data_IF_238341426774
#
_entry.id   IF_238341426774
#
_cell.length_a   1.000
_cell.length_b   1.000
_cell.length_c   1.000
_cell.angle_alpha   90.00
_cell.angle_beta   90.00
_cell.angle_gamma   90.00
#
_symmetry.space_group_name_H-M   'P 1'
#
loop_
_entity.id
_entity.type
_entity.pdbx_description
1 polymer ?
#
# COMPACT_ATOMS: atom_id res chain seq x y z
N UNK A 1 -14.75 -4.69 4.05
CA UNK A 1 -14.28 -5.20 2.85
C UNK A 1 -13.85 -3.59 2.11
N UNK A 2 -13.06 -4.17 0.90
CA UNK A 2 -12.57 -2.56 -0.01
C UNK A 2 -11.98 -3.21 -0.90
N UNK A 3 -11.52 -2.24 -2.14
CA UNK A 3 -10.85 -2.57 -3.32
C UNK A 3 -9.80 -1.03 -3.58
N UNK A 4 -9.00 -1.65 -4.03
CA UNK A 4 -7.74 -0.96 -4.33
C UNK A 4 -7.94 -0.22 -5.84
N UNK A 5 -8.47 0.82 -6.67
CA UNK A 5 -8.15 1.59 -7.90
C UNK A 5 -6.94 2.08 -8.42
N UNK A 6 -6.20 2.14 -9.25
CA UNK A 6 -4.87 2.71 -9.35
C UNK A 6 -5.31 3.41 -11.13
N UNK A 7 -4.32 4.60 -10.65
CA UNK A 7 -4.19 5.09 -12.05
C UNK A 7 -2.85 5.27 -12.77
N UNK A 8 -2.30 4.14 -12.22
CA UNK A 8 -0.67 3.35 -13.10
C UNK A 8 -0.78 2.63 -14.28
N UNK A 9 0.08 3.05 -15.36
CA UNK A 9 0.22 2.41 -16.23
C UNK A 9 1.15 1.55 -16.47
N UNK A 10 0.87 0.61 -17.43
CA UNK A 10 2.48 -0.33 -17.32
C UNK A 10 3.56 0.43 -17.75
N UNK A 11 3.46 1.39 -18.54
CA UNK A 11 4.90 2.12 -18.88
C UNK A 11 5.70 2.71 -18.02
N UNK A 12 5.07 2.94 -16.83
CA UNK A 12 5.30 3.97 -15.72
C UNK A 12 4.74 5.34 -15.72
N UNK A 13 3.46 5.51 -16.50
CA UNK A 13 2.64 6.99 -16.94
C UNK A 13 1.73 7.00 -15.63
N UNK A 14 0.52 8.01 -15.60
CA UNK A 14 -0.04 7.89 -14.87
C UNK A 14 -1.18 7.94 -16.15
N UNK A 15 -2.51 7.06 -15.78
CA UNK A 15 -4.04 7.74 -16.93
C UNK A 15 -4.06 8.94 -16.18
N UNK A 16 -5.10 9.39 -17.45
CA UNK A 16 -5.48 10.63 -17.45
C UNK A 16 -6.88 10.92 -16.08
N UNK A 17 -6.50 11.91 -15.57
CA UNK A 17 -7.17 12.39 -14.05
C UNK A 17 -9.18 12.22 -14.41
N UNK A 18 -9.35 12.53 -15.72
CA UNK A 18 -11.02 11.98 -16.29
C UNK A 18 -11.08 10.62 -16.16
N UNK A 19 -10.08 9.93 -16.81
CA UNK A 19 -10.71 8.48 -16.97
C UNK A 19 -10.38 7.79 -15.23
N UNK A 20 -9.51 8.11 -14.39
CA UNK A 20 -9.88 7.24 -13.27
C UNK A 20 -10.58 8.01 -12.14
N UNK A 21 -11.33 9.02 -12.28
CA UNK A 21 -12.68 9.67 -11.81
C UNK A 21 -14.11 9.13 -12.46
N UNK A 22 -13.55 8.42 -13.41
CA UNK A 22 -14.77 7.81 -14.21
C UNK A 22 -14.81 6.34 -13.70
N UNK A 23 -13.49 5.54 -13.55
CA UNK A 23 -13.49 4.26 -12.58
C UNK A 23 -14.13 4.44 -10.84
N UNK A 24 -13.83 5.70 -10.65
CA UNK A 24 -14.14 5.47 -9.07
C UNK A 24 -15.54 5.73 -8.97
N UNK A 25 -16.26 6.57 -10.01
CA UNK A 25 -18.24 7.20 -9.94
C UNK A 25 -18.65 5.84 -10.22
N UNK A 26 -17.85 4.80 -11.42
CA UNK A 26 -18.17 3.88 -11.39
C UNK A 26 -18.35 2.69 -10.59
N UNK A 27 -17.92 3.39 -9.41
CA UNK A 27 -17.49 2.00 -8.25
C UNK A 27 -18.46 2.67 -7.37
N UNK A 28 -18.90 3.84 -7.08
CA UNK A 28 -19.99 4.63 -6.56
C UNK A 28 -21.04 3.69 -6.42
N UNK A 29 -21.40 3.88 -8.19
CA UNK A 29 -22.56 3.84 -9.06
C UNK A 29 -23.08 2.03 -8.62
N UNK A 30 -21.82 1.40 -8.82
CA UNK A 30 -22.08 -0.11 -8.14
C UNK A 30 -21.93 -0.72 -6.35
N UNK A 31 -21.18 0.76 -5.75
CA UNK A 31 -21.50 0.38 -4.49
C UNK A 31 -23.25 0.68 -3.86
N UNK A 32 -23.91 1.55 -4.69
CA UNK A 32 -25.23 2.08 -4.55
C UNK A 32 -26.07 1.28 -4.76
N UNK A 33 -25.66 0.31 -6.24
CA UNK A 33 -26.26 -0.65 -7.01
C UNK A 33 -26.76 -2.36 -6.47
N UNK A 34 -25.19 -2.39 -5.78
CA UNK A 34 -25.67 -3.68 -5.13
C UNK A 34 -26.22 -3.33 -3.31
N UNK A 35 -26.00 -2.01 -2.94
CA UNK A 35 -26.05 -2.22 -1.44
C UNK A 35 -24.78 -2.43 -0.35
N UNK A 36 -23.86 -2.61 -1.02
CA UNK A 36 -22.71 -3.37 -0.15
C UNK A 36 -21.52 -2.19 -0.23
N UNK A 37 -21.63 -2.11 1.54
CA UNK A 37 -20.60 -1.14 1.97
C UNK A 37 -19.45 -1.04 1.88
N UNK A 38 -18.41 -1.35 0.25
CA UNK A 38 -17.40 -1.63 0.36
C UNK A 38 -16.27 -0.02 0.24
N UNK A 39 -15.41 -0.66 0.88
CA UNK A 39 -14.24 0.84 0.63
C UNK A 39 -13.62 1.09 -0.56
N UNK A 40 -13.93 1.95 -1.33
CA UNK A 40 -12.99 2.36 -2.59
C UNK A 40 -11.98 3.60 -2.06
N UNK A 41 -10.81 2.27 -2.61
CA UNK A 41 -9.00 2.84 -2.01
C UNK A 41 -8.84 3.55 -3.26
N UNK A 42 -8.98 4.68 -4.04
CA UNK A 42 -8.29 5.18 -5.19
C UNK A 42 -7.15 5.77 -4.96
N UNK A 43 -5.91 4.76 -5.54
CA UNK A 43 -4.70 5.05 -5.46
C UNK A 43 -4.24 5.96 -6.56
N UNK A 44 -3.14 7.04 -6.14
CA UNK A 44 -2.33 7.39 -7.03
C UNK A 44 -0.83 6.79 -7.59
N UNK A 45 -0.15 6.17 -8.60
CA UNK A 45 1.25 5.88 -8.56
C UNK A 45 1.98 7.04 -8.61
N UNK A 46 1.87 8.25 -8.62
CA UNK A 46 2.83 9.38 -9.06
C UNK A 46 3.92 9.48 -8.19
N UNK A 47 3.87 9.02 -6.86
CA UNK A 47 5.30 8.61 -5.77
C UNK A 47 6.05 7.35 -5.99
N UNK A 48 5.16 6.19 -6.88
CA UNK A 48 5.04 5.08 -7.09
C UNK A 48 6.00 4.69 -7.96
N UNK A 49 5.88 5.54 -9.37
CA UNK A 49 6.38 5.75 -10.18
C UNK A 49 7.82 6.51 -10.25
N UNK A 50 7.61 7.73 -9.64
CA UNK A 50 8.39 8.65 -9.77
C UNK A 50 8.45 9.49 -10.65
N UNK A 51 7.67 9.86 -10.96
CA UNK A 51 7.09 10.76 -12.28
C UNK A 51 7.66 12.04 -12.50
N UNK A 52 7.96 12.70 -12.17
CA UNK A 52 8.35 13.97 -11.51
C UNK A 52 9.24 14.69 -10.93
N UNK A 53 9.75 13.83 -9.64
CA UNK A 53 10.62 13.96 -8.35
C UNK A 53 9.41 14.59 -7.18
N UNK A 54 10.02 14.82 -6.02
CA UNK A 54 8.92 14.65 -4.77
C UNK A 54 8.23 15.90 -5.24
N UNK A 55 8.64 17.24 -5.41
CA UNK A 55 7.89 18.20 -4.96
C UNK A 55 6.94 18.17 -5.66
N UNK A 56 6.92 17.95 -7.41
CA UNK A 56 5.75 17.77 -8.35
C UNK A 56 5.36 16.90 -7.77
N UNK A 57 5.57 15.60 -7.71
CA UNK A 57 5.09 14.35 -7.55
C UNK A 57 3.98 14.54 -5.97
N UNK A 58 4.21 15.46 -5.35
CA UNK A 58 3.38 16.01 -4.00
C UNK A 58 2.18 16.88 -4.54
N UNK A 59 2.28 17.84 -5.64
CA UNK A 59 1.58 18.49 -6.37
C UNK A 59 0.76 17.80 -7.22
N UNK A 60 0.82 16.81 -7.67
CA UNK A 60 0.50 15.89 -8.35
C UNK A 60 -0.80 14.96 -7.86
N UNK A 61 -0.01 14.30 -6.59
CA UNK A 61 -0.83 13.30 -5.82
C UNK A 61 -1.55 14.71 -4.63
N UNK A 62 -1.84 15.65 -4.58
CA UNK A 62 -2.66 16.48 -4.00
C UNK A 62 -3.84 16.52 -4.99
N UNK A 63 -3.30 17.09 -5.95
CA UNK A 63 -4.51 17.47 -7.00
C UNK A 63 -5.63 15.76 -7.36
N UNK A 64 -4.44 14.95 -7.69
CA UNK A 64 -5.17 13.68 -8.33
C UNK A 64 -6.20 12.95 -6.78
N UNK A 65 -5.76 13.34 -5.44
CA UNK A 65 -6.23 12.52 -4.26
C UNK A 65 -7.54 13.66 -3.86
N UNK A 66 -7.13 14.99 -4.34
CA UNK A 66 -8.52 15.40 -4.17
C UNK A 66 -9.54 15.33 -4.89
N UNK A 67 -9.54 15.61 -6.41
CA UNK A 67 -10.44 15.07 -7.62
C UNK A 67 -10.81 13.21 -6.70
N UNK A 68 -10.00 12.25 -6.76
CA UNK A 68 -10.63 11.14 -5.99
C UNK A 68 -11.56 11.16 -4.79
N UNK A 69 -10.95 11.92 -4.09
CA UNK A 69 -12.17 12.23 -2.90
C UNK A 69 -13.64 12.75 -3.57
N UNK A 70 -13.25 13.64 -4.24
CA UNK A 70 -14.44 14.27 -4.86
C UNK A 70 -15.61 13.70 -5.76
N UNK A 71 -14.77 12.56 -6.33
CA UNK A 71 -15.38 11.53 -7.38
C UNK A 71 -16.74 10.25 -6.45
N UNK A 72 -16.14 10.66 -5.06
CA UNK A 72 -16.51 9.60 -3.92
C UNK A 72 -15.89 8.43 -3.39
N UNK A 73 -14.20 8.69 -3.62
CA UNK A 73 -13.80 7.68 -2.87
C UNK A 73 -13.67 7.77 -1.68
N UNK A 74 -14.00 6.83 -0.91
CA UNK A 74 -13.54 6.66 0.93
C UNK A 74 -12.35 7.13 1.20
N UNK A 75 -11.35 6.50 0.45
CA UNK A 75 -10.06 6.23 0.85
C UNK A 75 -8.81 6.86 -0.30
N UNK A 76 -7.97 7.39 -0.26
CA UNK A 76 -7.01 7.47 -1.11
C UNK A 76 -5.61 6.74 -0.72
N UNK A 77 -5.42 6.03 -1.32
CA UNK A 77 -3.80 5.56 -1.38
C UNK A 77 -2.69 6.44 -2.28
N UNK A 78 -1.85 6.66 -1.42
CA UNK A 78 -0.14 7.44 -1.95
C UNK A 78 1.03 6.37 -1.49
N UNK A 79 1.16 5.37 -2.26
CA UNK A 79 2.33 4.20 -2.26
C UNK A 79 3.92 5.41 -2.80
N UNK A 80 5.15 4.74 -2.25
CA UNK A 80 6.03 5.19 -2.81
C UNK A 80 6.89 5.87 -1.91
N UNK A 81 8.15 6.14 -2.27
CA UNK A 81 8.91 6.70 -1.45
C UNK A 81 8.87 8.46 -1.04
N UNK A 82 9.06 8.55 -0.50
CA UNK A 82 8.70 10.03 0.18
C UNK A 82 9.20 10.35 1.10
N UNK A 83 9.81 11.57 1.63
CA UNK A 83 9.95 12.36 3.24
C UNK A 83 8.57 12.23 4.06
N UNK A 84 9.23 11.93 5.28
CA UNK A 84 8.21 12.17 6.46
C UNK A 84 6.97 13.68 6.40
N UNK A 85 8.19 14.47 6.00
CA UNK A 85 7.45 16.15 5.59
C UNK A 85 6.46 16.05 4.76
N UNK A 86 6.56 15.25 3.37
CA UNK A 86 5.84 15.01 2.41
C UNK A 86 4.67 14.20 2.71
N UNK A 87 4.58 13.03 3.50
CA UNK A 87 3.89 12.39 4.13
C UNK A 87 2.75 13.41 4.83
N UNK A 88 3.72 13.99 5.99
CA UNK A 88 2.93 15.32 6.55
C UNK A 88 1.74 16.12 5.95
N UNK A 89 2.76 16.74 4.83
CA UNK A 89 1.54 17.38 3.81
C UNK A 89 0.45 16.65 3.39
N UNK A 90 0.60 15.14 2.89
CA UNK A 90 -0.26 14.50 2.03
C UNK A 90 -1.68 14.25 3.07
N UNK A 91 -1.12 13.88 4.11
CA UNK A 91 -2.19 13.82 5.55
C UNK A 91 -2.97 15.19 5.29
N UNK A 92 -2.83 16.38 4.96
CA UNK A 92 -3.06 17.17 5.84
C UNK A 92 -4.57 18.07 4.49
N UNK A 93 -3.84 17.81 3.16
CA UNK A 93 -3.83 18.54 2.10
C UNK A 93 -5.39 17.62 1.24
N UNK A 94 -5.16 16.20 1.41
CA UNK A 94 -6.33 15.30 1.11
C UNK A 94 -7.40 15.19 1.49
N UNK A 95 -8.97 15.37 1.74
CA UNK A 95 -9.78 16.07 2.28
C UNK A 95 -10.67 14.33 2.48
N UNK A 96 -10.07 13.27 2.90
CA UNK A 96 -10.04 11.85 3.23
C UNK A 96 -9.33 11.25 4.11
N UNK A 97 -9.76 10.14 4.17
CA UNK A 97 -8.67 9.42 4.95
C UNK A 97 -7.67 8.89 3.95
N UNK A 98 -6.33 9.10 4.38
CA UNK A 98 -5.18 8.83 3.56
C UNK A 98 -4.53 7.41 3.75
N UNK A 99 -4.39 6.26 3.03
CA UNK A 99 -3.76 5.16 2.74
C UNK A 99 -2.06 5.50 2.68
N UNK A 100 -0.71 5.29 3.29
CA UNK A 100 0.39 5.05 3.19
C UNK A 100 0.77 3.74 2.79
N UNK A 101 2.10 3.01 2.36
CA UNK A 101 2.77 2.08 2.32
C UNK A 101 4.26 2.36 3.11
N UNK A 102 4.31 1.04 4.12
CA UNK A 102 5.26 1.06 5.56
C UNK A 102 6.78 1.42 3.89
N UNK A 103 7.60 2.35 4.50
CA UNK A 103 8.60 2.50 4.39
C UNK A 103 10.06 2.61 4.82
N UNK A 104 11.34 3.30 4.74
CA UNK A 104 11.89 3.37 5.84
C UNK A 104 11.74 5.03 6.53
N UNK A 105 11.19 5.90 5.61
CA UNK A 105 10.47 7.17 5.87
C UNK A 105 9.14 7.42 6.43
N UNK A 106 8.55 6.47 6.53
CA UNK A 106 7.27 6.24 7.10
C UNK A 106 7.38 4.75 7.91
N UNK A 107 8.20 4.65 8.65
CA UNK A 107 8.29 3.85 9.60
C UNK A 107 7.30 4.23 11.08
N UNK A 108 7.22 5.67 11.19
CA UNK A 108 6.79 6.09 12.62
C UNK A 108 5.98 5.97 12.53
N UNK A 109 5.08 5.11 12.68
CA UNK A 109 3.62 4.73 12.87
C UNK A 109 3.06 6.04 13.81
N UNK A 110 3.40 5.94 14.71
CA UNK A 110 3.21 6.88 16.06
C UNK A 110 3.42 8.43 15.53
N UNK A 111 3.80 9.00 14.61
CA UNK A 111 4.26 10.28 14.18
C UNK A 111 3.03 10.53 13.21
N UNK A 112 2.83 9.24 12.06
CA UNK A 112 1.56 9.40 11.42
C UNK A 112 0.14 9.74 11.65
N UNK A 113 0.27 8.47 13.09
CA UNK A 113 -1.24 8.58 13.58
C UNK A 113 -0.97 9.52 14.01
N UNK A 114 -0.54 10.77 14.74
CA UNK A 114 -0.81 12.24 15.33
C UNK A 114 -0.99 13.02 14.40
N UNK A 115 -0.23 13.07 13.15
CA UNK A 115 -0.38 13.73 11.83
C UNK A 115 -2.06 13.35 11.42
N UNK A 116 -2.86 12.38 11.60
CA UNK A 116 -4.09 11.83 11.32
C UNK A 116 -3.81 10.91 9.85
N UNK A 117 -3.24 9.80 10.27
CA UNK A 117 -2.95 9.06 8.94
C UNK A 117 -4.25 7.87 9.48
N UNK A 118 -4.58 7.69 8.48
CA UNK A 118 -6.24 6.75 8.82
C UNK A 118 -5.51 4.96 8.69
N UNK A 119 -4.19 4.83 7.59
CA UNK A 119 -4.00 3.91 7.07
C UNK A 119 -2.66 3.18 6.73
N UNK A 120 -1.75 2.50 7.12
CA UNK A 120 -0.45 2.17 6.75
C UNK A 120 -0.51 0.85 6.30
N UNK A 121 -0.46 0.77 5.29
CA UNK A 121 -0.17 -0.80 4.39
C UNK A 121 1.25 -1.29 4.50
N UNK A 122 1.27 -2.68 4.28
CA UNK A 122 2.59 -3.25 4.28
C UNK A 122 2.83 -3.79 2.60
N UNK A 123 1.93 -4.14 1.33
CA UNK A 123 2.22 -4.45 0.22
C UNK A 123 2.98 -5.72 0.35
N UNK A 124 3.87 -6.12 -0.36
CA UNK A 124 4.79 -7.05 -0.52
C UNK A 124 5.63 -7.52 0.68
N UNK A 125 5.66 -6.52 1.48
CA UNK A 125 6.81 -6.55 2.43
C UNK A 125 6.98 -7.97 3.37
N UNK A 126 5.76 -8.40 3.90
CA UNK A 126 5.87 -9.66 4.70
C UNK A 126 6.47 -11.02 3.83
N UNK A 127 5.72 -10.93 2.78
CA UNK A 127 6.30 -12.10 1.89
C UNK A 127 7.34 -11.97 1.30
N UNK A 128 8.17 -10.81 0.99
CA UNK A 128 9.34 -10.62 0.64
C UNK A 128 10.39 -10.69 1.98
N UNK A 129 10.07 -10.72 3.10
CA UNK A 129 10.65 -10.65 4.20
C UNK A 129 10.87 -12.53 4.40
N UNK A 130 9.76 -13.09 4.18
CA UNK A 130 10.13 -14.16 4.36
C UNK A 130 10.35 -15.43 3.20
N UNK A 131 10.79 -15.09 2.24
CA UNK A 131 11.29 -15.62 0.35
C UNK A 131 12.65 -15.31 1.26
N UNK A 132 13.25 -13.71 1.86
CA UNK A 132 14.58 -13.56 1.68
C UNK A 132 15.06 -15.08 3.08
N UNK A 133 14.15 -15.25 3.74
CA UNK A 133 15.22 -16.50 4.71
C UNK A 133 15.13 -17.77 4.38
N UNK A 134 14.08 -18.04 3.07
CA UNK A 134 13.85 -19.11 2.23
C UNK A 134 15.00 -19.31 1.30
N UNK A 135 15.37 -18.06 0.88
CA UNK A 135 16.75 -18.02 -0.05
C UNK A 135 18.02 -18.03 0.35
N UNK A 136 17.95 -17.44 1.93
CA UNK A 136 18.92 -17.87 2.77
C UNK A 136 19.53 -19.37 2.78
N UNK A 137 18.32 -19.75 3.39
CA UNK A 137 18.47 -21.51 3.92
C UNK A 137 18.77 -22.16 2.30
N UNK A 138 17.93 -22.10 1.64
CA UNK A 138 18.23 -22.97 0.34
C UNK A 138 20.04 -22.80 -0.02
N UNK A 139 20.73 -21.34 -0.14
CA UNK A 139 21.92 -21.43 -0.38
C UNK A 139 22.97 -22.12 0.41
N UNK A 140 22.48 -21.75 1.73
CA UNK A 140 23.21 -22.49 2.56
C UNK A 140 23.45 -24.10 2.34
N UNK A 141 22.00 -25.05 2.40
CA UNK A 141 22.20 -26.30 1.75
C UNK A 141 23.04 -26.49 0.72
N UNK A 142 22.57 -25.39 -0.28
CA UNK A 142 23.22 -25.54 -1.47
C UNK A 142 24.99 -25.56 -1.48
N UNK A 143 25.34 -24.84 -1.04
CA UNK A 143 26.82 -24.57 -0.93
C UNK A 143 27.23 -25.13 0.49
N UNK A 144 27.09 -25.54 1.21
CA UNK A 144 27.79 -25.72 2.45
C UNK A 144 27.20 -27.90 2.88
N UNK A 145 25.95 -27.19 2.66
CA UNK A 145 25.31 -28.85 3.01
C UNK A 145 24.61 -28.81 4.24
N UNK A 146 24.54 -27.30 4.64
CA UNK A 146 24.32 -27.51 6.03
C UNK A 146 22.82 -27.07 6.51
N UNK A 147 22.44 -28.11 6.84
CA UNK A 147 20.78 -28.66 7.35
C UNK A 147 20.57 -27.86 8.91
N UNK A 148 21.37 -27.33 9.44
CA UNK A 148 21.25 -26.82 11.25
C UNK A 148 19.85 -26.10 11.07
N UNK A 149 19.66 -25.24 10.86
CA UNK A 149 18.57 -24.05 10.88
C UNK A 149 17.62 -24.71 10.53
N UNK A 150 17.31 -26.13 8.88
CA UNK A 150 15.90 -26.93 9.39
C UNK A 150 15.36 -27.57 9.77
N UNK A 151 16.89 -28.78 10.82
CA UNK A 151 16.30 -29.24 11.80
C UNK A 151 15.84 -28.66 12.96
N UNK A 152 16.10 -27.50 13.20
CA UNK A 152 16.56 -26.84 14.49
C UNK A 152 15.67 -26.06 14.39
N UNK A 153 14.23 -25.84 13.33
CA UNK A 153 13.63 -25.15 13.59
C UNK A 153 12.43 -25.02 14.42
N UNK A 154 12.00 -23.84 14.75
CA UNK A 154 11.12 -24.09 16.54
C UNK A 154 9.51 -24.63 15.77
N UNK A 155 9.33 -24.01 14.74
CA UNK A 155 7.75 -24.04 14.01
C UNK A 155 7.95 -25.71 13.69
N UNK A 156 7.46 -26.48 14.18
CA UNK A 156 6.64 -28.17 14.00
C UNK A 156 5.27 -28.36 13.78
N UNK A 157 5.18 -28.80 13.23
CA UNK A 157 3.87 -29.17 12.88
C UNK A 157 2.37 -29.28 13.72
N UNK A 158 2.77 -29.57 15.02
CA UNK A 158 2.30 -29.22 16.46
C UNK A 158 2.07 -27.79 16.69
N UNK A 159 3.01 -27.27 16.22
CA UNK A 159 2.85 -25.34 16.82
C UNK A 159 2.17 -25.17 15.67
N UNK A 160 2.32 -25.11 14.09
CA UNK A 160 2.05 -24.82 13.19
C UNK A 160 0.26 -25.11 13.53
N UNK A 161 0.21 -26.37 13.69
CA UNK A 161 -1.69 -26.60 14.55
C UNK A 161 -2.24 -26.05 15.58
N UNK A 162 -1.65 -25.25 16.47
CA UNK A 162 -2.29 -24.12 17.37
C UNK A 162 -2.41 -22.96 16.69
N UNK A 163 -1.62 -22.40 15.55
CA UNK A 163 -2.94 -21.68 14.83
C UNK A 163 -3.84 -21.62 13.67
N UNK A 164 -4.48 -22.81 13.89
CA UNK A 164 -5.51 -23.35 13.22
C UNK A 164 -6.77 -23.92 14.29
N UNK A 165 -6.51 -23.65 15.46
CA UNK A 165 -7.75 -24.46 16.81
C UNK A 165 -7.92 -23.05 17.01
N UNK A 166 -9.55 -23.28 16.72
CA UNK A 166 -10.76 -22.48 17.59
C UNK A 166 -10.50 -22.10 19.12
#
# INVERSE_FOLDING_TARGET
MGVNIEDGCSDGSLSSLDLQIEKIQALVALKEETGIPFVINARTCAFWYDVAGEEENLSIAIERGRAFAQAGADCVFVPGAMSLATAKTLIQEIPCPLNLILTPQTQDIQTLNQAGLARLSLGSGPVRATYQGVIELAQKIQQEQDFTALLQTPLTYAKANEYFKE
#
